data_IF_095626730906
#
_entry.id   IF_095626730906
#
_cell.length_a   1.000
_cell.length_b   1.000
_cell.length_c   1.000
_cell.angle_alpha   90.00
_cell.angle_beta   90.00
_cell.angle_gamma   90.00
#
_symmetry.space_group_name_H-M   'P 1'
#
loop_
_entity.id
_entity.type
_entity.pdbx_description
1 polymer ?
#
# COMPACT_ATOMS: atom_id res chain seq x y z
N UNK A 1 4.70 14.40 -35.62
CA UNK A 1 4.62 15.35 -34.89
C UNK A 1 5.63 15.64 -33.84
N UNK A 2 6.45 16.46 -33.38
CA UNK A 2 6.97 16.77 -32.59
C UNK A 2 6.39 16.99 -30.98
N UNK A 3 6.58 16.18 -30.45
CA UNK A 3 5.93 17.22 -29.17
C UNK A 3 7.25 17.30 -28.15
N UNK A 4 7.36 19.21 -27.93
CA UNK A 4 8.05 19.62 -26.84
C UNK A 4 7.87 19.39 -25.47
N UNK A 5 8.62 18.21 -25.09
CA UNK A 5 7.78 17.79 -23.17
C UNK A 5 8.76 19.11 -22.35
N UNK A 6 7.98 19.60 -21.75
CA UNK A 6 8.01 20.60 -20.67
C UNK A 6 8.44 19.62 -19.23
N UNK A 7 9.65 19.95 -19.22
CA UNK A 7 10.20 19.50 -17.35
C UNK A 7 9.15 20.14 -16.23
N UNK A 8 8.77 19.45 -15.58
CA UNK A 8 8.15 19.83 -14.23
C UNK A 8 9.23 20.56 -13.66
N UNK A 9 8.26 21.91 -12.48
CA UNK A 9 9.32 22.19 -11.82
C UNK A 9 9.63 21.66 -10.17
N UNK A 10 8.94 20.62 -10.11
CA UNK A 10 8.92 19.87 -9.22
C UNK A 10 8.52 18.53 -9.42
N UNK A 11 8.77 17.36 -8.66
CA UNK A 11 8.60 15.98 -8.70
C UNK A 11 8.00 15.32 -6.89
N UNK A 12 7.54 14.87 -6.44
CA UNK A 12 6.50 14.41 -5.49
C UNK A 12 6.58 12.95 -5.73
N UNK A 13 7.12 11.75 -4.70
CA UNK A 13 7.37 11.11 -5.08
C UNK A 13 6.44 9.90 -3.91
N UNK A 14 5.61 8.92 -4.16
CA UNK A 14 4.96 8.38 -2.50
C UNK A 14 5.91 7.74 -2.22
N UNK A 15 6.33 7.30 -1.13
CA UNK A 15 7.10 6.00 -0.86
C UNK A 15 6.95 4.40 -0.91
N UNK A 16 5.20 3.67 -0.08
CA UNK A 16 5.54 2.67 -0.73
C UNK A 16 5.27 1.86 -2.02
N UNK A 17 5.93 1.26 -2.83
CA UNK A 17 5.54 0.73 -3.61
C UNK A 17 5.94 1.51 -4.55
N UNK A 18 6.28 2.74 -4.41
CA UNK A 18 6.92 3.79 -5.46
C UNK A 18 8.63 3.96 -5.45
N UNK A 19 8.94 4.73 -4.14
CA UNK A 19 10.42 4.56 -3.98
C UNK A 19 11.04 3.02 -2.87
N UNK A 20 10.30 2.54 -2.36
CA UNK A 20 10.78 1.56 -1.75
C UNK A 20 9.47 0.35 -1.57
N UNK A 21 10.02 -0.80 -1.97
CA UNK A 21 9.11 -2.37 -1.87
C UNK A 21 9.52 -2.44 -0.73
N UNK A 22 8.61 -2.66 0.04
CA UNK A 22 8.31 -2.29 2.06
C UNK A 22 7.16 -3.85 1.86
N UNK A 23 6.58 -4.41 0.96
CA UNK A 23 5.45 -5.05 1.01
C UNK A 23 5.47 -6.57 2.48
N UNK A 24 6.98 -6.84 2.85
CA UNK A 24 6.82 -7.91 3.70
C UNK A 24 6.43 -7.16 4.63
N UNK A 25 6.95 -5.55 5.21
CA UNK A 25 6.95 -5.33 6.23
C UNK A 25 4.93 -4.87 6.45
N UNK A 26 4.50 -4.41 5.16
CA UNK A 26 3.23 -4.01 5.29
C UNK A 26 2.35 -5.47 5.35
N UNK A 27 2.78 -6.45 4.93
CA UNK A 27 2.02 -7.94 5.32
C UNK A 27 2.12 -8.44 6.94
N UNK A 28 3.40 -8.47 6.88
CA UNK A 28 3.86 -8.47 8.28
C UNK A 28 2.92 -8.23 9.45
N UNK A 29 2.74 -6.58 9.27
CA UNK A 29 2.11 -5.96 10.37
C UNK A 29 0.43 -6.25 10.50
N UNK A 30 -0.12 -6.25 8.97
CA UNK A 30 -1.31 -6.51 8.81
C UNK A 30 -1.42 -7.82 9.18
N UNK A 31 -0.89 -9.07 9.14
CA UNK A 31 -1.10 -9.94 9.92
C UNK A 31 -0.69 -10.45 11.15
N UNK A 32 -0.40 -9.38 11.79
CA UNK A 32 -0.13 -9.48 13.19
C UNK A 32 -1.62 -8.96 13.42
N UNK A 33 -1.75 -7.45 13.05
CA UNK A 33 -3.14 -7.25 13.67
C UNK A 33 -4.43 -7.62 13.61
N UNK A 34 -4.19 -8.69 12.39
CA UNK A 34 -5.76 -9.66 11.82
C UNK A 34 -5.42 -10.60 13.03
N UNK A 35 -4.66 -11.59 12.76
CA UNK A 35 -4.75 -12.71 14.03
C UNK A 35 -4.92 -11.97 15.64
N UNK A 36 -4.52 -11.00 15.83
CA UNK A 36 -4.65 -10.86 16.90
C UNK A 36 -6.34 -10.04 17.38
N UNK A 37 -6.74 -9.79 16.45
CA UNK A 37 -8.31 -9.28 16.58
C UNK A 37 -9.15 -10.87 16.16
N UNK A 38 -8.87 -12.15 15.90
CA UNK A 38 -9.13 -13.02 15.64
C UNK A 38 -9.39 -13.38 14.30
N UNK A 39 -8.88 -13.06 13.39
CA UNK A 39 -8.91 -13.29 11.92
C UNK A 39 -7.94 -13.95 11.28
N UNK A 40 -8.41 -15.06 10.16
CA UNK A 40 -7.28 -15.35 9.52
C UNK A 40 -5.98 -14.60 8.60
N UNK A 41 -4.89 -14.74 8.92
CA UNK A 41 -3.75 -13.72 8.33
C UNK A 41 -3.87 -14.27 6.97
N UNK A 42 -3.68 -13.43 5.91
CA UNK A 42 -4.11 -13.13 4.54
C UNK A 42 -2.65 -13.99 3.71
N UNK A 43 -2.37 -14.59 2.85
CA UNK A 43 -0.88 -14.61 2.00
C UNK A 43 -1.06 -13.14 1.75
N UNK A 44 0.25 -12.93 0.83
CA UNK A 44 1.06 -12.22 0.77
C UNK A 44 0.26 -11.39 -0.42
N UNK A 45 0.03 -12.64 -1.80
CA UNK A 45 -0.80 -12.04 -3.22
C UNK A 45 -2.14 -11.18 -2.65
N UNK A 46 -2.83 -12.04 -1.84
CA UNK A 46 -3.89 -10.81 -1.05
C UNK A 46 -3.66 -9.57 -0.62
N UNK A 47 -2.67 -9.48 0.24
CA UNK A 47 -2.30 -8.41 1.25
C UNK A 47 -1.95 -7.39 -0.32
N UNK A 48 -1.02 -7.46 -1.51
CA UNK A 48 -1.01 -6.99 -2.71
C UNK A 48 -2.48 -6.82 -3.52
N UNK A 49 -3.23 -7.24 -3.54
CA UNK A 49 -4.47 -6.91 -4.39
C UNK A 49 -5.26 -5.74 -3.52
N UNK A 50 -5.34 -5.84 -2.03
CA UNK A 50 -6.14 -5.45 -1.61
C UNK A 50 -6.06 -4.08 -0.47
N UNK A 51 -4.57 -3.95 -0.17
CA UNK A 51 -3.72 -2.54 0.27
C UNK A 51 -3.73 -1.17 -0.59
N UNK A 52 -4.14 -0.64 -0.69
CA UNK A 52 -3.84 0.65 -1.43
C UNK A 52 -5.14 1.99 -0.65
N UNK A 53 -5.80 1.40 0.60
CA UNK A 53 -6.38 2.77 0.88
C UNK A 53 -5.94 2.57 2.42
N UNK A 54 -6.16 4.10 2.71
CA UNK A 54 -6.07 3.93 4.21
C UNK A 54 -6.68 2.83 5.01
N UNK A 55 -5.76 3.32 6.27
CA UNK A 55 -6.51 2.34 7.83
C UNK A 55 -7.52 3.07 7.65
N UNK A 56 -8.39 3.98 8.15
CA UNK A 56 -9.51 4.48 8.38
C UNK A 56 -10.47 4.15 7.52
N UNK A 57 -10.07 3.89 5.99
CA UNK A 57 -10.94 3.34 5.44
C UNK A 57 -10.96 1.92 5.18
N UNK A 58 -10.14 1.22 5.31
CA UNK A 58 -9.47 -0.17 5.25
C UNK A 58 -10.42 -1.08 6.76
N UNK A 59 -10.52 -0.02 7.63
CA UNK A 59 -11.25 -0.43 8.74
C UNK A 59 -12.58 -0.37 9.78
N UNK A 60 -13.47 0.10 8.19
CA UNK A 60 -14.39 1.25 8.82
C UNK A 60 -15.36 0.07 9.93
N UNK A 61 -15.57 0.28 10.79
CA UNK A 61 -16.85 0.11 11.93
C UNK A 61 -18.20 -0.04 11.00
N UNK A 62 -19.07 -0.61 11.20
CA UNK A 62 -20.20 -0.99 10.86
C UNK A 62 -21.25 -0.08 11.95
#
# INVERSE_FOLDING_TARGET
MNQTLINPKAIVFDWDDTLVDNWHSIHTGLNAALTAMGHDPWPIDKTRSNVRRSMRDSFRNP
#
